data_IF_854010334943
#
_entry.id   IF_854010334943
#
_cell.length_a   1.000
_cell.length_b   1.000
_cell.length_c   1.000
_cell.angle_alpha   90.00
_cell.angle_beta   90.00
_cell.angle_gamma   90.00
#
_symmetry.space_group_name_H-M   'P 1'
#
loop_
_entity.id
_entity.type
_entity.pdbx_description
1 polymer ?
#
# COMPACT_ATOMS: atom_id res chain seq x y z
N UNK A 1 -2.55 -9.27 13.31
CA UNK A 1 -1.87 -9.08 11.91
C UNK A 1 -3.61 -8.78 11.00
N UNK A 2 -4.98 -8.92 11.21
CA UNK A 2 -5.71 -9.26 10.69
C UNK A 2 -6.13 -8.27 10.07
N UNK A 3 -5.42 -7.12 9.94
CA UNK A 3 -6.16 -5.72 8.69
C UNK A 3 -5.19 -6.54 7.84
N UNK A 4 -3.74 -7.16 7.66
CA UNK A 4 -3.26 -7.50 6.36
C UNK A 4 -4.00 -8.71 6.13
N UNK A 5 -4.85 -8.01 4.57
CA UNK A 5 -5.07 -10.05 3.59
C UNK A 5 -3.79 -10.86 3.62
N UNK A 6 -4.22 -12.01 2.99
CA UNK A 6 -3.50 -12.94 3.16
C UNK A 6 -2.50 -12.17 1.46
N UNK A 7 -2.88 -11.72 0.41
CA UNK A 7 -2.13 -11.22 -0.49
C UNK A 7 -0.97 -10.37 -0.24
N UNK A 8 -1.35 -9.41 0.92
CA UNK A 8 -0.38 -8.50 1.40
C UNK A 8 0.53 -9.21 2.35
N UNK A 9 0.09 -9.72 3.18
CA UNK A 9 0.77 -11.00 4.17
C UNK A 9 1.91 -11.65 3.23
N UNK A 10 1.76 -12.11 2.03
CA UNK A 10 2.82 -13.04 1.25
C UNK A 10 3.60 -12.33 0.93
N UNK A 11 3.61 -10.99 0.60
CA UNK A 11 4.28 -10.12 -0.30
C UNK A 11 5.28 -9.51 1.09
N UNK A 12 4.49 -9.77 2.42
CA UNK A 12 5.96 -9.54 3.01
C UNK A 12 7.07 -10.36 3.88
N UNK A 13 5.96 -12.04 3.90
CA UNK A 13 6.73 -12.76 3.85
C UNK A 13 7.94 -13.43 3.04
N UNK A 14 7.78 -13.06 2.29
CA UNK A 14 8.37 -13.08 0.54
C UNK A 14 9.90 -12.61 0.46
N UNK A 15 9.65 -11.30 1.64
CA UNK A 15 11.32 -11.12 1.77
C UNK A 15 11.84 -11.41 2.87
N UNK A 16 11.69 -12.58 3.55
CA UNK A 16 12.21 -13.67 4.88
C UNK A 16 13.02 -13.16 5.31
N UNK A 17 12.12 -11.35 6.06
CA UNK A 17 13.04 -10.77 6.96
C UNK A 17 12.12 -10.14 8.42
N UNK A 18 12.81 -11.05 9.40
CA UNK A 18 11.50 -11.14 10.53
C UNK A 18 12.03 -9.25 11.04
N UNK A 19 12.81 -8.56 10.95
CA UNK A 19 12.66 -7.66 11.44
C UNK A 19 11.77 -6.20 10.32
N UNK A 20 11.80 -6.70 9.37
CA UNK A 20 10.41 -6.14 8.67
C UNK A 20 9.06 -6.27 9.00
N UNK A 21 8.75 -7.15 9.55
CA UNK A 21 7.93 -8.46 9.97
C UNK A 21 7.40 -7.25 11.36
N UNK A 22 8.39 -7.56 12.14
CA UNK A 22 8.40 -6.73 13.57
C UNK A 22 8.03 -4.86 14.33
N UNK A 23 8.84 -4.32 12.36
CA UNK A 23 8.20 -2.64 12.40
C UNK A 23 6.89 -2.82 11.67
N UNK A 24 6.95 -3.39 11.17
CA UNK A 24 5.09 -3.56 10.83
C UNK A 24 4.09 -3.55 11.71
N UNK A 25 4.40 -4.55 12.34
CA UNK A 25 3.45 -5.06 13.60
C UNK A 25 3.37 -3.76 14.41
N UNK A 26 4.72 -3.29 14.92
CA UNK A 26 4.95 -2.13 15.89
C UNK A 26 4.12 -0.99 15.29
N UNK A 27 4.08 -0.28 14.17
CA UNK A 27 3.29 0.34 13.59
C UNK A 27 1.77 0.24 13.27
N UNK A 28 1.48 -1.14 12.96
CA UNK A 28 -0.03 -1.21 13.17
C UNK A 28 -0.68 -0.90 14.52
N UNK A 29 -0.02 -1.47 15.61
CA UNK A 29 -0.47 -1.44 16.62
C UNK A 29 -0.40 -0.02 17.42
N UNK A 30 0.76 0.31 17.03
CA UNK A 30 1.22 2.39 17.36
C UNK A 30 -0.08 2.97 16.13
N UNK A 31 -0.80 2.98 15.41
CA UNK A 31 -1.59 3.49 14.09
C UNK A 31 -2.57 3.08 14.36
N UNK A 32 -3.10 2.18 14.58
CA UNK A 32 -4.50 1.35 14.76
C UNK A 32 -5.16 1.77 12.74
N UNK A 33 -4.72 0.92 12.01
CA UNK A 33 -5.29 2.16 11.08
C UNK A 33 -5.98 0.67 10.64
N UNK A 34 -7.33 1.47 9.78
CA UNK A 34 -8.17 0.49 9.12
C UNK A 34 -8.16 -0.20 8.36
N UNK A 35 -6.73 -0.24 7.20
CA UNK A 35 -6.18 -1.37 6.33
C UNK A 35 -4.69 -1.36 6.30
N UNK A 36 -4.21 -2.13 5.90
CA UNK A 36 -2.41 -2.27 5.66
C UNK A 36 -2.47 -2.94 3.88
N UNK A 37 -1.59 -1.85 3.42
CA UNK A 37 -1.47 -2.55 1.85
C UNK A 37 0.04 -2.38 1.43
N UNK A 38 0.44 -3.62 0.74
CA UNK A 38 2.07 -3.40 0.58
C UNK A 38 2.48 -3.60 -0.71
N UNK A 39 3.12 -2.52 -0.92
CA UNK A 39 3.43 -1.86 -2.18
C UNK A 39 4.46 -2.57 -2.79
N UNK A 40 4.76 -3.06 -4.44
CA UNK A 40 5.65 -3.55 -5.07
C UNK A 40 6.22 -2.90 -5.76
N UNK A 41 5.64 -2.09 -6.17
CA UNK A 41 6.14 -1.42 -7.87
C UNK A 41 5.99 -1.79 -8.36
N UNK A 42 4.81 -2.84 -8.36
CA UNK A 42 4.09 -3.61 -9.69
C UNK A 42 3.47 -2.52 -10.42
N UNK A 43 3.01 -2.68 -11.93
CA UNK A 43 2.13 -1.80 -13.01
C UNK A 43 1.02 -1.73 -11.78
N UNK A 44 0.17 -3.06 -11.25
CA UNK A 44 -1.27 -3.11 -10.81
C UNK A 44 -0.73 -1.95 -9.40
N UNK A 45 -0.11 -2.08 -8.25
CA UNK A 45 0.34 -1.33 -6.89
C UNK A 45 0.45 0.15 -7.86
N UNK A 46 1.30 0.48 -8.51
CA UNK A 46 1.43 2.19 -8.83
C UNK A 46 0.04 2.15 -9.40
N UNK A 47 -0.52 1.71 -10.01
CA UNK A 47 -2.40 2.15 -10.37
C UNK A 47 -3.20 2.02 -9.60
N UNK A 48 -3.01 1.43 -8.27
CA UNK A 48 -3.80 1.36 -7.40
C UNK A 48 -3.72 2.40 -6.77
N UNK A 49 -2.01 3.02 -6.22
CA UNK A 49 -1.87 4.39 -5.99
C UNK A 49 -2.55 5.08 -6.27
N UNK A 50 -2.35 5.25 -8.04
CA UNK A 50 -2.93 6.60 -8.37
C UNK A 50 -4.49 6.64 -9.03
N UNK A 51 -4.73 5.52 -9.10
CA UNK A 51 -6.96 5.92 -8.88
C UNK A 51 -7.20 6.22 -7.53
N UNK A 52 -6.35 5.79 -6.32
CA UNK A 52 -7.13 5.94 -5.13
C UNK A 52 -6.87 7.57 -4.46
N UNK A 53 -5.59 7.99 -5.20
CA UNK A 53 -5.43 9.57 -4.85
C UNK A 53 -6.60 10.31 -5.64
N UNK A 54 -7.11 10.25 -6.93
CA UNK A 54 -8.14 10.34 -7.60
C UNK A 54 -9.61 10.40 -7.01
N UNK A 55 -9.62 8.89 -6.91
CA UNK A 55 -10.68 8.76 -6.04
C UNK A 55 -11.16 9.47 -4.52
N UNK A 56 -9.97 9.64 -4.10
CA UNK A 56 -9.60 9.77 -2.62
C UNK A 56 -10.03 12.14 -3.07
N UNK A 57 -9.94 12.27 -4.20
CA UNK A 57 -9.67 13.91 -4.72
C UNK A 57 -8.65 14.39 -3.94
N UNK A 58 -7.63 13.77 -4.06
CA UNK A 58 -6.13 13.89 -3.57
C UNK A 58 -5.71 14.61 -4.43
N UNK A 59 -5.88 14.18 -5.55
CA UNK A 59 -4.85 14.75 -7.14
C UNK A 59 -5.95 14.56 -7.97
N UNK A 60 -5.81 15.66 -8.79
CA UNK A 60 -6.76 15.62 -10.36
C UNK A 60 -5.53 15.20 -11.59
N UNK A 61 -6.84 14.61 -12.73
CA UNK A 61 -5.81 14.33 -13.64
C UNK A 61 -5.67 15.93 -14.61
N UNK A 62 -4.57 15.59 -15.41
CA UNK A 62 -4.01 16.68 -16.58
C UNK A 62 -4.50 16.03 -18.03
N UNK A 63 -4.39 17.43 -18.64
CA UNK A 63 -4.24 17.12 -20.39
C UNK A 63 -3.85 15.74 -20.85
N UNK A 64 -2.52 15.46 -20.80
CA UNK A 64 -1.49 14.92 -20.73
C UNK A 64 -1.61 13.30 -19.96
N UNK A 65 -1.84 12.39 -20.61
CA UNK A 65 -2.73 10.95 -20.08
C UNK A 65 -1.56 10.33 -19.26
N UNK A 66 -1.91 9.71 -18.09
CA UNK A 66 -1.21 9.28 -16.73
C UNK A 66 -0.58 10.66 -16.36
N UNK A 67 -0.81 11.58 -16.23
CA UNK A 67 -0.25 12.34 -15.64
C UNK A 67 -1.92 13.27 -14.22
N UNK A 68 -1.05 13.27 -13.11
CA UNK A 68 -2.06 13.98 -12.13
C UNK A 68 -1.21 15.75 -10.91
N UNK A 69 -2.33 16.31 -10.97
CA UNK A 69 -1.58 17.33 -9.97
C UNK A 69 -2.59 17.38 -8.45
#
# INVERSE_FOLDING_TARGET
>A
MEIIDQKNLDKLKALNNEKVIKIVEEFIDLCKPSKVTVITDSVEDIEYCRQKSIELGEEAKLEIEGHTV
#
